data_IF_132647995931
#
_entry.id   IF_132647995931
#
_cell.length_a   1.000
_cell.length_b   1.000
_cell.length_c   1.000
_cell.angle_alpha   90.00
_cell.angle_beta   90.00
_cell.angle_gamma   90.00
#
_symmetry.space_group_name_H-M   'P 1'
#
loop_
_entity.id
_entity.type
_entity.pdbx_description
1 polymer ?
#
# COMPACT_ATOMS: atom_id res chain seq x y z
N UNK A 1 -4.07 8.22 -26.53
CA UNK A 1 -2.68 9.24 -25.81
C UNK A 1 -2.48 8.90 -24.36
N UNK A 2 -1.82 8.41 -23.75
CA UNK A 2 -1.96 8.33 -22.07
C UNK A 2 -1.96 9.85 -21.69
N UNK A 3 -2.94 10.03 -20.44
CA UNK A 3 -2.88 11.34 -19.97
C UNK A 3 -4.56 12.40 -20.23
N UNK A 4 -5.59 11.58 -21.24
CA UNK A 4 -6.51 12.79 -21.16
C UNK A 4 -7.61 12.30 -19.68
N UNK A 5 -7.48 11.65 -19.28
CA UNK A 5 -8.47 11.33 -17.90
C UNK A 5 -7.67 12.07 -16.69
N UNK A 6 -8.18 12.84 -15.91
CA UNK A 6 -7.00 12.93 -14.66
C UNK A 6 -7.66 11.63 -13.49
N UNK A 7 -6.35 11.75 -12.97
CA UNK A 7 -6.66 10.31 -12.15
C UNK A 7 -6.61 11.17 -10.60
N UNK A 8 -7.59 10.40 -9.47
CA UNK A 8 -8.09 11.46 -8.22
C UNK A 8 -7.09 10.61 -7.70
N UNK A 9 -6.00 11.24 -6.25
CA UNK A 9 -5.55 10.77 -5.49
C UNK A 9 -5.61 11.65 -4.01
N UNK A 10 -6.42 10.85 -3.08
CA UNK A 10 -6.59 11.64 -1.46
C UNK A 10 -5.46 11.23 -0.52
N UNK A 11 -4.72 12.46 -0.44
CA UNK A 11 -4.21 11.17 0.74
C UNK A 11 -4.45 11.88 2.24
N UNK A 12 -4.70 10.81 2.80
CA UNK A 12 -5.53 11.00 4.35
C UNK A 12 -3.53 11.28 5.40
N UNK A 13 -3.46 12.04 5.89
CA UNK A 13 -2.99 12.72 7.03
C UNK A 13 -3.14 12.61 8.19
N UNK A 14 -2.15 11.98 8.85
CA UNK A 14 -2.19 12.45 10.63
C UNK A 14 -0.98 13.29 11.17
N UNK A 15 -1.38 14.00 12.32
CA UNK A 15 -0.47 14.93 13.11
C UNK A 15 0.20 14.55 14.07
N UNK A 16 0.24 13.02 14.61
CA UNK A 16 0.24 12.67 15.86
C UNK A 16 1.35 12.41 16.43
N UNK A 17 2.46 13.46 15.69
CA UNK A 17 3.78 12.83 16.16
C UNK A 17 4.83 14.20 15.78
N UNK A 18 4.05 15.59 15.92
CA UNK A 18 4.30 17.11 15.37
C UNK A 18 4.84 17.06 14.35
N UNK A 19 4.27 16.68 12.93
CA UNK A 19 4.40 16.76 11.97
C UNK A 19 3.32 15.83 11.05
N UNK A 20 3.14 16.77 9.89
CA UNK A 20 2.20 15.88 8.86
C UNK A 20 2.46 14.70 8.06
N UNK A 21 2.12 13.60 8.31
CA UNK A 21 2.34 12.46 7.43
C UNK A 21 1.35 11.66 6.66
N UNK A 22 1.26 11.21 5.69
CA UNK A 22 0.38 10.51 4.85
C UNK A 22 0.62 8.73 5.46
N UNK A 23 -1.02 8.56 6.12
CA UNK A 23 -1.07 7.21 6.51
C UNK A 23 -2.04 6.59 5.93
N UNK A 24 -2.06 6.86 4.69
CA UNK A 24 -3.65 5.91 3.75
C UNK A 24 -3.46 6.76 2.47
N UNK A 25 -3.57 6.20 1.25
CA UNK A 25 -3.87 6.83 -0.34
C UNK A 25 -5.20 5.93 -0.49
N UNK A 26 -6.06 7.06 -1.28
CA UNK A 26 -7.00 6.48 -2.05
C UNK A 26 -6.83 6.61 -3.42
N UNK A 27 -6.60 5.60 -4.40
CA UNK A 27 -6.63 5.87 -5.49
C UNK A 27 -8.18 5.53 -6.27
N UNK A 28 -8.17 6.53 -7.44
CA UNK A 28 -9.29 6.74 -8.00
C UNK A 28 -10.19 7.67 -7.51
N UNK A 29 -9.93 8.07 -6.17
CA UNK A 29 -10.43 8.98 -5.37
C UNK A 29 -11.23 8.27 -3.94
N UNK A 30 -10.94 7.09 -4.01
CA UNK A 30 -12.12 5.97 -3.05
C UNK A 30 -11.10 4.80 -2.26
N UNK A 31 -10.58 4.01 -3.31
CA UNK A 31 -10.23 3.00 -2.90
C UNK A 31 -8.17 2.62 -2.33
N UNK A 32 -8.89 2.87 -1.10
CA UNK A 32 -7.93 2.93 0.58
C UNK A 32 -6.42 2.04 -0.49
N UNK A 33 -5.40 2.50 -0.26
CA UNK A 33 -4.22 1.41 -0.45
C UNK A 33 -3.83 0.47 0.55
N UNK A 34 -4.21 1.00 1.81
CA UNK A 34 -3.68 0.18 3.51
C UNK A 34 -4.50 -0.80 3.39
N UNK A 35 -6.19 -0.42 3.32
CA UNK A 35 -7.23 -1.56 3.07
C UNK A 35 -6.89 -2.73 1.82
N UNK A 36 -6.54 -1.92 0.73
CA UNK A 36 -6.73 -2.79 -0.60
C UNK A 36 -5.16 -4.31 -0.03
N UNK A 37 -4.15 -3.36 0.67
CA UNK A 37 -3.01 -4.61 1.31
C UNK A 37 -3.13 -5.17 2.14
N UNK A 38 -4.22 -4.88 3.13
CA UNK A 38 -4.66 -5.59 4.06
C UNK A 38 -5.35 -7.06 3.19
N UNK A 39 -6.41 -6.55 2.53
CA UNK A 39 -7.20 -7.94 1.94
C UNK A 39 -6.19 -8.59 1.13
N UNK A 40 -5.19 -8.32 0.56
CA UNK A 40 -4.33 -9.13 -0.46
C UNK A 40 -3.18 -10.17 0.12
N UNK A 41 -2.67 -9.07 1.78
CA UNK A 41 -2.69 -10.25 2.72
C UNK A 41 -3.14 -10.95 3.96
N UNK A 42 -3.90 -10.94 4.12
CA UNK A 42 -5.28 -11.17 5.28
C UNK A 42 -4.94 -12.58 4.85
N UNK A 43 -5.02 -13.34 4.05
CA UNK A 43 -4.75 -15.34 3.92
C UNK A 43 -3.08 -15.22 4.59
N UNK A 44 -2.14 -14.69 3.86
CA UNK A 44 -0.88 -14.81 4.09
C UNK A 44 -0.68 -14.66 5.50
N UNK A 45 -1.43 -13.68 6.07
CA UNK A 45 -1.08 -13.36 7.83
C UNK A 45 -1.65 -14.64 8.40
N UNK A 46 -2.94 -15.01 7.78
CA UNK A 46 -3.77 -15.93 8.71
C UNK A 46 -3.08 -17.43 8.50
N UNK A 47 -1.89 -17.38 7.51
CA UNK A 47 -1.40 -18.69 7.54
C UNK A 47 0.14 -19.04 8.18
N UNK A 48 0.18 -18.06 8.18
CA UNK A 48 1.81 -18.33 8.53
C UNK A 48 2.13 -17.23 9.44
N UNK A 49 1.43 -16.38 9.79
CA UNK A 49 1.87 -15.12 11.14
C UNK A 49 2.56 -13.89 10.46
N UNK A 50 3.14 -13.23 11.20
CA UNK A 50 4.05 -12.04 10.66
C UNK A 50 5.03 -12.31 10.30
N UNK A 51 6.28 -13.45 10.55
CA UNK A 51 7.42 -14.09 9.79
C UNK A 51 6.91 -14.20 8.42
N UNK A 52 5.87 -14.94 7.69
CA UNK A 52 5.49 -15.48 6.80
C UNK A 52 5.00 -13.94 6.07
N UNK A 53 4.22 -12.96 6.51
CA UNK A 53 3.77 -11.87 5.80
C UNK A 53 5.58 -11.17 5.62
N UNK A 54 6.07 -11.01 6.71
CA UNK A 54 7.45 -10.52 6.22
C UNK A 54 8.65 -10.59 5.44
N UNK A 55 8.65 -12.09 5.03
CA UNK A 55 8.88 -12.73 3.86
C UNK A 55 8.54 -12.18 2.47
N UNK A 56 7.45 -12.51 2.23
CA UNK A 56 6.28 -12.26 1.22
C UNK A 56 6.50 -10.45 0.89
N UNK A 57 6.63 -9.48 1.96
CA UNK A 57 6.99 -8.30 1.43
C UNK A 57 8.29 -8.44 0.74
N UNK A 58 9.39 -8.96 1.53
CA UNK A 58 10.86 -8.67 1.41
C UNK A 58 10.72 -9.06 -0.46
N UNK A 59 10.24 -10.58 -0.86
CA UNK A 59 10.36 -11.10 -2.14
C UNK A 59 9.60 -10.35 -3.03
N UNK A 60 8.45 -9.66 -2.60
CA UNK A 60 7.78 -8.57 -3.67
C UNK A 60 8.77 -7.17 -3.57
N UNK A 61 9.30 -6.88 -2.52
CA UNK A 61 10.10 -5.72 -2.87
C UNK A 61 11.70 -5.83 -4.11
N UNK A 62 12.13 -7.27 -3.43
CA UNK A 62 13.12 -7.94 -4.16
C UNK A 62 13.23 -7.60 -5.81
N UNK A 63 11.58 -8.34 -5.67
CA UNK A 63 10.90 -8.34 -7.57
C UNK A 63 10.86 -7.25 -8.18
N UNK A 64 10.22 -6.16 -7.34
CA UNK A 64 9.84 -4.86 -8.00
C UNK A 64 11.71 -4.21 -8.15
N UNK A 65 12.16 -4.18 -7.18
CA UNK A 65 13.81 -3.22 -7.73
C UNK A 65 14.39 -3.83 -8.27
N UNK A 66 14.67 -5.42 -8.93
CA UNK A 66 15.08 -5.98 -9.91
C UNK A 66 14.72 -5.44 -11.62
N UNK A 67 13.38 -5.14 -11.37
CA UNK A 67 12.46 -4.19 -12.48
C UNK A 67 12.85 -3.53 -12.77
N UNK A 68 13.60 -2.07 -12.19
CA UNK A 68 13.83 -0.93 -12.40
C UNK A 68 15.02 -0.80 -13.05
#
# INVERSE_FOLDING_TARGET
RPGNTPIAFIYKLDNAHGGWKIDDIFANGFVSQVATKRSEYAATLKSGGAALLAQKLNAQADASLKGG
#
